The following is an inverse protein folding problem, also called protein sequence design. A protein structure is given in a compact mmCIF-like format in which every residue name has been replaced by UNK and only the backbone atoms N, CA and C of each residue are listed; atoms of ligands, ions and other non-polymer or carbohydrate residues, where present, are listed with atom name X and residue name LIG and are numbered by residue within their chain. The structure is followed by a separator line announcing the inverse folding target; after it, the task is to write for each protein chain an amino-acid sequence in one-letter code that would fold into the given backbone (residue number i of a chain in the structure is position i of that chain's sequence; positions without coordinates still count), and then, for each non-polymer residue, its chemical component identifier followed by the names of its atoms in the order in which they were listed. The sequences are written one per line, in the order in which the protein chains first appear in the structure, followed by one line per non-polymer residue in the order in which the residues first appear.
data_IF_393160410975
#
_entry.id   IF_393160410975
#
_cell.length_a   1.000
_cell.length_b   1.000
_cell.length_c   1.000
_cell.angle_alpha   90.00
_cell.angle_beta   90.00
_cell.angle_gamma   90.00
#
_symmetry.space_group_name_H-M   'P 1'
#
loop_
_entity.id
_entity.type
_entity.pdbx_description
1 polymer ?
#
# COMPACT_ATOMS: atom_id res chain seq x y z
N UNK A 1 15.34 -14.65 15.50
CA UNK A 1 14.83 -13.77 14.58
C UNK A 1 14.13 -14.43 13.78
N UNK A 2 13.53 -13.56 12.53
CA UNK A 2 13.07 -14.17 11.49
C UNK A 2 13.51 -14.74 10.66
N UNK A 3 15.44 -13.81 10.62
CA UNK A 3 16.26 -15.04 9.77
C UNK A 3 16.65 -16.68 10.41
N UNK A 4 16.44 -16.66 11.85
CA UNK A 4 16.44 -18.00 11.86
C UNK A 4 15.33 -18.89 11.69
N UNK A 5 14.05 -18.34 11.91
CA UNK A 5 13.34 -19.03 11.07
C UNK A 5 12.74 -19.31 10.53
N UNK A 6 13.25 -18.90 8.86
CA UNK A 6 13.28 -18.95 7.49
C UNK A 6 14.52 -19.05 7.02
N UNK A 7 15.44 -19.56 7.40
CA UNK A 7 16.87 -19.58 7.09
C UNK A 7 17.15 -20.62 5.76
N UNK A 8 16.35 -21.74 5.49
CA UNK A 8 16.57 -22.32 4.36
C UNK A 8 15.35 -21.49 3.22
N UNK A 9 14.79 -20.55 3.63
CA UNK A 9 13.98 -19.81 2.57
C UNK A 9 14.63 -18.40 1.83
N UNK A 10 15.97 -17.93 2.96
CA UNK A 10 16.81 -16.98 2.55
C UNK A 10 17.82 -17.27 0.80
N UNK A 11 17.36 -16.94 0.06
CA UNK A 11 18.47 -16.73 -0.95
C UNK A 11 19.56 -15.77 -0.69
N UNK A 12 19.65 -14.86 0.43
CA UNK A 12 20.11 -13.87 0.50
C UNK A 12 20.29 -12.92 1.17
N UNK A 13 21.38 -11.79 1.63
CA UNK A 13 20.85 -10.73 1.97
C UNK A 13 21.25 -9.88 1.19
N UNK A 14 20.19 -8.42 1.07
CA UNK A 14 20.95 -7.42 0.55
C UNK A 14 21.19 -6.31 1.22
N UNK A 15 22.52 -5.82 1.25
CA UNK A 15 22.89 -4.43 2.25
C UNK A 15 23.10 -3.17 1.15
N UNK A 16 23.11 -2.14 1.14
CA UNK A 16 22.93 -0.81 1.22
C UNK A 16 23.86 0.26 1.47
N UNK A 17 24.73 1.21 1.34
CA UNK A 17 25.27 2.13 2.06
C UNK A 17 24.13 3.47 2.54
N UNK A 18 23.25 3.84 1.54
CA UNK A 18 22.10 4.83 1.58
C UNK A 18 20.82 3.80 1.54
N UNK A 19 20.52 3.83 0.16
CA UNK A 19 19.08 3.19 -0.17
C UNK A 19 18.54 2.22 -1.25
N UNK A 20 17.98 1.11 -0.70
CA UNK A 20 17.64 -0.19 -1.46
C UNK A 20 16.39 0.03 -1.75
N UNK A 21 15.56 0.67 -3.37
CA UNK A 21 14.75 0.65 -4.05
C UNK A 21 14.06 -0.60 -4.79
N UNK A 22 13.27 -1.49 -4.51
CA UNK A 22 13.00 -3.07 -4.59
C UNK A 22 11.56 -2.40 -5.03
N UNK A 23 11.53 -2.32 -6.83
CA UNK A 23 10.26 -2.20 -7.55
C UNK A 23 9.94 -3.65 -7.99
N UNK A 24 8.79 -3.88 -7.87
CA UNK A 24 8.08 -5.07 -8.69
C UNK A 24 6.77 -4.71 -9.27
N UNK A 25 6.57 -5.54 -10.10
CA UNK A 25 5.15 -5.54 -10.63
C UNK A 25 4.31 -6.66 -10.68
N UNK A 26 2.91 -6.85 -10.04
CA UNK A 26 2.22 -7.95 -9.77
C UNK A 26 1.51 -8.28 -11.64
N UNK A 27 2.09 -9.02 -12.49
CA UNK A 27 1.49 -8.85 -13.49
C UNK A 27 -0.26 -9.32 -13.73
N UNK A 28 -0.71 -10.43 -13.08
CA UNK A 28 -2.38 -10.52 -12.69
C UNK A 28 -2.85 -9.33 -12.21
N UNK A 29 -2.64 -8.27 -11.52
CA UNK A 29 -3.55 -7.40 -10.75
C UNK A 29 -2.92 -5.73 -11.37
N UNK A 30 -1.58 -6.06 -12.02
CA UNK A 30 -1.34 -4.22 -12.38
C UNK A 30 -2.19 -3.68 -13.48
N UNK A 31 -2.58 -4.31 -14.06
CA UNK A 31 -3.80 -3.86 -14.79
C UNK A 31 -4.95 -4.23 -15.11
N UNK A 32 -6.12 -3.19 -15.25
CA UNK A 32 -7.93 -4.09 -15.53
C UNK A 32 -8.07 -5.39 -16.07
N UNK A 33 -7.66 -5.37 -16.84
CA UNK A 33 -7.84 -6.62 -17.53
C UNK A 33 -7.26 -8.13 -16.91
N UNK A 34 -6.25 -7.79 -16.84
CA UNK A 34 -5.41 -8.82 -15.51
C UNK A 34 -6.18 -9.19 -14.07
N UNK A 35 -6.59 -8.29 -13.63
CA UNK A 35 -7.27 -7.93 -12.52
C UNK A 35 -8.34 -9.05 -12.89
N UNK A 36 -9.67 -8.56 -14.32
CA UNK A 36 -10.62 -9.58 -14.46
C UNK A 36 -10.25 -10.73 -14.66
N UNK A 37 -8.97 -11.08 -15.09
CA UNK A 37 -8.81 -12.73 -15.40
C UNK A 37 -8.21 -13.15 -13.85
N UNK A 38 -7.86 -12.73 -13.32
CA UNK A 38 -7.78 -13.01 -11.54
C UNK A 38 -8.72 -13.33 -11.20
N UNK A 39 -9.95 -12.28 -10.83
CA UNK A 39 -11.50 -12.48 -10.18
C UNK A 39 -12.04 -13.58 -11.00
N UNK A 40 -12.15 -13.70 -12.43
CA UNK A 40 -12.70 -14.88 -12.54
C UNK A 40 -12.10 -16.01 -12.55
N UNK A 41 -10.53 -16.24 -12.43
CA UNK A 41 -10.51 -17.81 -12.32
C UNK A 41 -10.91 -17.87 -10.73
N UNK A 42 -10.59 -16.81 -10.03
CA UNK A 42 -11.09 -17.45 -8.31
C UNK A 42 -12.65 -17.18 -8.39
N UNK A 43 -13.48 -17.50 -9.24
CA UNK A 43 -14.83 -17.31 -9.15
C UNK A 43 -15.52 -16.23 -8.33
N UNK A 44 -14.88 -15.26 -8.23
CA UNK A 44 -15.46 -13.66 -7.58
C UNK A 44 -15.66 -12.73 -8.72
N UNK A 45 -17.61 -12.75 -8.41
CA UNK A 45 -17.79 -11.70 -9.45
C UNK A 45 -17.22 -10.03 -9.72
N UNK A 46 -17.20 -9.70 -10.55
CA UNK A 46 -16.63 -8.86 -11.09
C UNK A 46 -17.58 -7.04 -9.99
N UNK A 47 -18.29 -7.59 -10.09
CA UNK A 47 -18.65 -6.35 -9.50
C UNK A 47 -19.11 -6.86 -7.76
N UNK A 48 -18.45 -7.92 -7.10
CA UNK A 48 -17.64 -8.22 -5.86
C UNK A 48 -16.35 -7.63 -5.61
N UNK A 49 -15.63 -6.90 -6.54
CA UNK A 49 -14.39 -6.72 -6.38
C UNK A 49 -14.43 -6.19 -5.27
N UNK A 50 -15.03 -4.62 -4.84
CA UNK A 50 -15.10 -3.91 -4.01
C UNK A 50 -14.47 -4.76 -2.21
N UNK A 51 -15.74 -5.88 -1.81
CA UNK A 51 -16.12 -7.01 -1.06
C UNK A 51 -14.14 -7.50 -0.89
N UNK A 52 -14.06 -7.91 -2.02
CA UNK A 52 -12.80 -9.15 -2.17
C UNK A 52 -11.21 -7.62 -1.87
N UNK A 53 -11.66 -6.39 -2.27
CA UNK A 53 -10.47 -5.80 -2.04
C UNK A 53 -10.35 -5.18 -0.34
N UNK A 54 -11.50 -5.26 0.25
CA UNK A 54 -12.31 -4.02 1.42
C UNK A 54 -10.74 -5.10 2.62
N UNK A 55 -10.91 -6.50 2.87
CA UNK A 55 -9.89 -6.98 3.75
C UNK A 55 -8.37 -7.06 3.58
N UNK A 56 -8.03 -6.51 2.19
CA UNK A 56 -6.79 -6.41 2.28
C UNK A 56 -6.50 -4.61 2.69
N UNK A 57 -7.07 -3.92 2.26
CA UNK A 57 -7.02 -2.85 2.75
C UNK A 57 -6.85 -2.66 4.20
N UNK A 58 -7.79 -2.97 4.63
CA UNK A 58 -8.09 -3.30 6.28
C UNK A 58 -6.59 -3.65 6.68
N UNK A 59 -6.51 -5.07 6.46
CA UNK A 59 -5.34 -5.72 6.62
C UNK A 59 -3.91 -5.00 6.69
N UNK A 60 -3.58 -3.68 5.78
CA UNK A 60 -2.63 -2.83 5.46
C UNK A 60 -2.95 -1.92 6.41
N UNK A 61 -4.24 -0.89 6.87
CA UNK A 61 -4.10 -0.23 7.73
C UNK A 61 -3.88 -0.74 9.38
N UNK A 62 -4.38 -1.71 9.53
CA UNK A 62 -4.58 -2.16 11.18
C UNK A 62 -2.78 -2.92 10.82
N UNK A 63 -2.24 -3.03 10.29
CA UNK A 63 -0.67 -3.23 10.35
C UNK A 63 -0.15 -1.90 10.70
N UNK A 64 -0.24 -0.94 9.70
CA UNK A 64 0.13 0.15 9.97
C UNK A 64 0.33 0.92 11.03
N UNK A 65 -0.94 1.08 11.75
CA UNK A 65 -1.63 1.24 13.17
C UNK A 65 -0.75 0.03 14.01
N UNK A 66 -0.54 -0.95 13.81
CA UNK A 66 0.32 -2.09 14.99
C UNK A 66 1.76 -1.85 14.89
N UNK A 67 2.46 -0.95 13.74
CA UNK A 67 3.69 -1.04 13.46
C UNK A 67 3.89 0.26 14.16
N UNK A 68 3.19 1.50 14.08
CA UNK A 68 3.17 3.19 14.74
C UNK A 68 3.26 2.81 16.68
N UNK A 69 1.93 2.26 16.97
CA UNK A 69 1.65 1.82 18.37
C UNK A 69 3.20 1.23 19.08
N UNK A 70 3.53 -0.13 18.30
CA UNK A 70 4.85 -0.68 18.51
C UNK A 70 5.94 -0.26 19.29
N UNK A 71 5.93 0.50 18.36
CA UNK A 71 6.96 1.96 18.08
C UNK A 71 6.82 3.14 18.83
N UNK A 72 6.14 3.44 19.72
CA UNK A 72 5.58 4.88 20.12
C UNK A 72 5.59 5.39 18.96
N UNK A 73 5.25 5.51 18.02
CA UNK A 73 4.92 6.83 16.74
C UNK A 73 3.48 7.27 17.10
N UNK A 74 2.69 8.35 16.80
CA UNK A 74 1.94 8.43 16.07
C UNK A 74 1.72 8.53 13.92
N UNK A 75 0.41 8.34 13.99
CA UNK A 75 -0.09 8.36 12.65
C UNK A 75 -0.98 9.64 12.69
N UNK A 76 0.20 10.70 11.29
CA UNK A 76 -0.34 12.21 11.17
C UNK A 76 -1.08 11.82 10.10
N UNK A 77 -2.30 12.69 9.89
CA UNK A 77 -2.66 12.56 8.22
C UNK A 77 -2.69 14.09 8.02
N UNK A 78 -2.04 13.91 6.86
CA UNK A 78 -1.46 15.18 6.10
C UNK A 78 -2.42 15.00 5.28
N UNK A 79 -3.44 16.49 5.41
CA UNK A 79 -5.03 16.85 4.54
C UNK A 79 -4.82 17.79 3.27
N UNK A 80 -3.85 18.54 3.56
CA UNK A 80 -3.30 19.73 2.57
C UNK A 80 -2.51 19.33 1.73
N UNK A 81 -2.33 19.24 0.31
CA UNK A 81 -1.54 18.58 -0.45
C UNK A 81 -0.56 19.97 -0.30
N UNK A 82 -0.19 21.11 0.28
CA UNK A 82 0.67 21.85 0.17
C UNK A 82 1.81 21.77 1.26
N UNK A 83 1.71 20.41 2.02
CA UNK A 83 2.51 20.45 3.28
C UNK A 83 3.63 19.44 3.06
N UNK A 84 4.69 20.00 2.78
CA UNK A 84 5.53 19.19 2.45
C UNK A 84 5.78 18.03 3.43
N UNK A 85 5.75 16.71 3.18
CA UNK A 85 5.97 15.90 4.37
C UNK A 85 7.61 15.90 5.03
N UNK A 86 8.36 16.17 4.12
CA UNK A 86 10.05 16.50 4.94
C UNK A 86 9.97 17.25 5.81
N UNK A 87 8.81 18.49 5.53
CA UNK A 87 9.18 19.60 6.69
C UNK A 87 8.55 18.97 8.21
N UNK A 88 7.37 18.36 8.16
CA UNK A 88 6.78 17.77 9.32
C UNK A 88 7.72 16.46 9.90
N UNK A 89 8.58 15.91 9.08
CA UNK A 89 9.37 14.96 10.07
C UNK A 89 10.76 15.35 10.60
N UNK A 90 11.38 16.81 9.89
CA UNK A 90 11.95 17.62 10.37
C UNK A 90 11.85 17.95 11.10
N UNK A 91 10.58 18.92 11.26
CA UNK A 91 10.36 18.56 12.96
C UNK A 91 10.33 18.00 14.52
N UNK A 92 9.54 16.83 13.83
CA UNK A 92 9.59 16.10 14.89
C UNK A 92 11.15 15.31 14.97
N UNK A 93 12.02 15.11 13.96
CA UNK A 93 13.89 15.04 14.69
C UNK A 93 14.35 16.30 15.26
N UNK A 94 13.78 17.26 15.11
CA UNK A 94 14.07 18.53 15.66
C UNK A 94 13.49 18.09 17.66
N UNK A 95 12.54 17.77 17.51
CA UNK A 95 12.27 16.94 19.18
C UNK A 95 13.02 15.67 19.97
N UNK A 96 12.71 15.13 19.00
CA UNK A 96 13.36 13.15 18.93
C UNK A 96 14.92 13.31 19.34
N UNK A 97 15.33 13.87 18.21
CA UNK A 97 16.85 13.58 17.68
C UNK A 97 17.29 12.36 17.63
N UNK A 98 17.96 12.29 17.00
CA UNK A 98 18.57 10.81 16.39
C UNK A 98 19.02 9.39 16.76
N UNK A 99 18.05 9.57 17.60
CA UNK A 99 17.63 7.97 17.83
C UNK A 99 17.11 6.49 17.12
N UNK A 100 17.96 5.85 16.93
CA UNK A 100 17.47 4.97 16.02
C UNK A 100 15.73 4.33 16.48
N UNK A 101 15.30 3.71 15.25
CA UNK A 101 14.31 3.20 14.94
C UNK A 101 12.89 4.53 14.57
N UNK A 102 11.67 3.90 13.73
CA UNK A 102 10.71 4.69 13.37
C UNK A 102 10.47 5.95 13.80
N UNK A 103 10.83 7.34 12.62
CA UNK A 103 10.79 8.81 13.13
C UNK A 103 9.50 8.71 13.28
N UNK A 104 8.55 9.11 12.17
CA UNK A 104 7.07 9.44 12.01
C UNK A 104 6.71 8.30 10.94
N UNK A 105 4.93 8.41 11.38
CA UNK A 105 4.24 8.50 10.33
C UNK A 105 3.47 8.95 9.74
N UNK A 106 3.49 9.07 8.73
CA UNK A 106 2.56 10.28 7.82
C UNK A 106 1.70 9.42 7.13
N UNK A 107 0.09 9.99 7.33
CA UNK A 107 -0.91 9.34 6.18
C UNK A 107 -1.38 10.39 5.42
N UNK A 108 -1.44 10.19 3.84
CA UNK A 108 -2.11 10.82 3.28
C UNK A 108 -3.32 10.43 1.46
N UNK A 109 -4.18 11.48 1.12
CA UNK A 109 -5.11 10.86 0.18
C UNK A 109 -4.06 11.16 -0.89
N UNK A 110 -3.29 10.11 -2.17
CA UNK A 110 -2.70 10.49 -2.59
C UNK A 110 -3.66 9.87 -4.20
N UNK A 111 -3.31 10.47 -5.54
CA UNK A 111 -4.22 10.32 -6.29
C UNK A 111 -3.45 8.73 -6.91
N UNK A 112 -4.32 7.73 -6.88
CA UNK A 112 -4.19 6.03 -7.44
C UNK A 112 -4.87 5.86 -9.05
N UNK A 113 -4.02 4.91 -9.43
CA UNK A 113 -4.74 4.01 -10.40
C UNK A 113 -5.50 3.17 -9.30
N UNK A 114 -7.14 2.81 -9.85
CA UNK A 114 -8.24 2.52 -9.46
C UNK A 114 -8.99 1.52 -10.57
N UNK A 115 -9.97 0.47 -9.86
CA UNK A 115 -10.49 -0.19 -10.57
C UNK A 115 -12.21 0.28 -10.72
N UNK A 116 -12.88 0.33 -11.44
CA UNK A 116 -14.17 0.16 -11.34
C UNK A 116 -15.27 -1.06 -11.69
N UNK A 117 -16.05 -1.47 -11.48
CA UNK A 117 -16.70 -2.80 -11.94
C UNK A 117 -17.49 -2.30 -13.18
N UNK A 118 -17.36 -2.87 -14.62
CA UNK A 118 -18.69 -2.11 -15.62
C UNK A 118 -18.99 -3.45 -16.20
N UNK A 119 -20.20 -3.37 -16.76
CA UNK A 119 -20.75 -3.71 -17.55
C UNK A 119 -21.42 -3.35 -19.48
N UNK A 120 -20.55 -3.77 -20.24
CA UNK A 120 -20.56 -3.85 -21.52
C UNK A 120 -22.40 -3.79 -22.10
N UNK A 121 -23.35 -2.71 -22.40
CA UNK A 121 -24.84 -3.37 -22.48
C UNK A 121 -24.63 -3.36 -24.11
N UNK A 122 -23.44 -3.85 -24.74
CA UNK A 122 -23.58 -3.79 -26.65
C UNK A 122 -22.93 -5.11 -26.46
N UNK A 123 -21.75 -5.74 -26.01
CA UNK A 123 -21.30 -6.96 -25.88
C UNK A 123 -21.47 -8.15 -24.51
N UNK A 124 -22.43 -7.67 -23.82
CA UNK A 124 -22.99 -8.24 -22.58
C UNK A 124 -21.83 -8.57 -21.84
N UNK A 125 -20.60 -8.34 -21.52
CA UNK A 125 -19.49 -9.43 -20.84
C UNK A 125 -19.03 -7.75 -19.40
N UNK A 126 -18.92 -8.59 -18.25
CA UNK A 126 -18.92 -7.60 -17.41
C UNK A 126 -17.01 -7.44 -17.01
N UNK A 127 -16.56 -6.48 -16.90
CA UNK A 127 -14.89 -6.55 -16.36
C UNK A 127 -14.84 -5.16 -15.78
N UNK A 128 -13.53 -5.07 -15.05
CA UNK A 128 -12.83 -4.34 -14.29
C UNK A 128 -12.30 -3.14 -15.42
N UNK A 129 -12.77 -2.09 -15.18
CA UNK A 129 -12.02 -0.40 -15.93
C UNK A 129 -11.18 0.02 -15.20
N UNK A 130 -10.05 0.40 -16.03
CA UNK A 130 -9.60 1.58 -14.76
C UNK A 130 -9.89 3.05 -14.92
N UNK A 131 -10.02 3.25 -13.88
CA UNK A 131 -10.37 4.88 -13.18
C UNK A 131 -9.50 5.71 -12.25
N UNK A 132 -9.40 6.81 -12.65
CA UNK A 132 -8.77 8.04 -11.06
C UNK A 132 -9.54 7.49 -10.22
N UNK A 133 -8.76 7.59 -8.69
CA UNK A 133 -8.79 7.44 -7.56
C UNK A 133 -8.08 7.95 -6.84
N UNK A 134 -8.39 7.74 -5.54
CA UNK A 134 -7.84 8.55 -4.44
C UNK A 134 -6.98 7.22 -3.31
N UNK A 135 -5.96 6.97 -2.85
CA UNK A 135 -6.17 6.31 -1.92
C UNK A 135 -5.20 6.58 -0.88
N UNK A 136 -5.38 6.33 0.89
CA UNK A 136 -4.83 6.17 1.61
C UNK A 136 -3.28 5.46 1.61
N UNK A 137 -2.36 6.47 1.49
CA UNK A 137 -1.07 6.15 1.48
C UNK A 137 -0.26 6.32 2.76
N UNK A 138 0.67 5.33 3.25
CA UNK A 138 1.39 5.66 4.75
C UNK A 138 2.89 5.57 4.27
N UNK A 139 3.29 6.97 4.69
CA UNK A 139 4.87 6.91 5.23
C UNK A 139 5.16 6.55 6.12
N UNK A 140 6.19 5.70 6.39
CA UNK A 140 7.05 4.86 7.47
C UNK A 140 8.45 5.54 7.50
#
# INVERSE_FOLDING_TARGET
MLTDRYHDRLAGTLSCYDRIVITGTLPGACYAAGMTSFLNARHIRIFDYPRFAEPLRDRIREAALALATAQGARIEHVAKAQIRKEDLVAAVLKERGDHPGLVHVLSAMEACDAYEPWHDKQSHPTFLRHTSGKCLHYYF
#
